data_IF_522242627509
#
_entry.id   IF_522242627509
#
_cell.length_a   1.000
_cell.length_b   1.000
_cell.length_c   1.000
_cell.angle_alpha   90.00
_cell.angle_beta   90.00
_cell.angle_gamma   90.00
#
_symmetry.space_group_name_H-M   'P 1'
#
loop_
_entity.id
_entity.type
_entity.pdbx_description
1 polymer ?
#
# COMPACT_ATOMS: atom_id res chain seq x y z
N UNK A 1 -9.21 -21.36 -30.79
CA UNK A 1 -8.14 -22.04 -30.10
C UNK A 1 -8.85 -21.59 -28.31
N UNK A 2 -9.23 -23.30 -27.90
CA UNK A 2 -9.30 -22.65 -26.38
C UNK A 2 -8.90 -22.74 -25.36
N UNK A 3 -7.69 -22.88 -25.63
CA UNK A 3 -6.78 -22.74 -25.25
C UNK A 3 -5.92 -20.98 -24.45
N UNK A 4 -6.20 -20.64 -24.99
CA UNK A 4 -6.18 -18.79 -25.34
C UNK A 4 -7.68 -18.08 -24.47
N UNK A 5 -8.67 -19.12 -24.27
CA UNK A 5 -9.81 -18.39 -23.86
C UNK A 5 -9.25 -18.59 -22.02
N UNK A 6 -9.32 -19.70 -21.90
CA UNK A 6 -8.96 -20.68 -20.56
C UNK A 6 -7.85 -19.69 -19.75
N UNK A 7 -6.46 -19.10 -20.27
CA UNK A 7 -5.68 -17.80 -20.15
C UNK A 7 -5.80 -16.94 -19.70
N UNK A 8 -6.82 -16.26 -20.76
CA UNK A 8 -7.95 -14.91 -20.50
C UNK A 8 -8.75 -15.54 -19.31
N UNK A 9 -9.41 -15.80 -19.20
CA UNK A 9 -10.13 -16.37 -17.80
C UNK A 9 -9.50 -16.28 -16.75
N UNK A 10 -8.40 -17.22 -16.72
CA UNK A 10 -7.37 -17.14 -15.42
C UNK A 10 -6.95 -15.20 -15.30
N UNK A 11 -6.54 -14.70 -15.89
CA UNK A 11 -6.30 -13.00 -16.17
C UNK A 11 -7.63 -12.46 -15.71
N UNK A 12 -8.45 -12.36 -15.94
CA UNK A 12 -9.75 -11.89 -15.50
C UNK A 12 -10.34 -12.20 -14.27
N UNK A 13 -9.75 -13.48 -13.48
CA UNK A 13 -9.76 -13.97 -11.85
C UNK A 13 -8.75 -13.70 -11.35
N UNK A 14 -7.36 -13.13 -11.76
CA UNK A 14 -6.41 -12.97 -11.07
C UNK A 14 -6.42 -11.17 -11.24
N UNK A 15 -7.15 -10.31 -11.93
CA UNK A 15 -7.48 -9.29 -11.81
C UNK A 15 -8.58 -8.77 -10.66
N UNK A 16 -9.59 -9.54 -11.02
CA UNK A 16 -10.84 -9.36 -10.24
C UNK A 16 -10.23 -9.39 -8.21
N UNK A 17 -9.76 -10.81 -8.29
CA UNK A 17 -8.41 -10.68 -6.84
C UNK A 17 -7.58 -9.78 -6.70
N UNK A 18 -6.66 -9.40 -7.40
CA UNK A 18 -5.81 -7.91 -7.29
C UNK A 18 -6.68 -6.22 -7.02
N UNK A 19 -7.77 -6.51 -7.48
CA UNK A 19 -8.62 -5.64 -7.52
C UNK A 19 -9.32 -5.52 -6.14
N UNK A 20 -10.00 -6.88 -5.17
CA UNK A 20 -10.34 -7.02 -4.43
C UNK A 20 -9.44 -6.48 -3.00
N UNK A 21 -8.36 -7.11 -3.05
CA UNK A 21 -7.27 -6.73 -2.23
C UNK A 21 -7.03 -5.47 -2.42
N UNK A 22 -6.57 -4.92 -3.10
CA UNK A 22 -6.44 -2.84 -3.35
C UNK A 22 -7.23 -2.48 -2.74
N UNK A 23 -8.81 -2.92 -3.21
CA UNK A 23 -9.57 -1.99 -2.75
C UNK A 23 -10.21 -2.21 -1.53
N UNK A 24 -10.33 -3.19 -0.57
CA UNK A 24 -10.18 -3.50 0.77
C UNK A 24 -8.77 -2.65 1.74
N UNK A 25 -7.36 -3.08 0.95
CA UNK A 25 -6.50 -2.18 1.91
C UNK A 25 -6.73 -1.22 1.90
N UNK A 26 -7.11 -0.20 0.56
CA UNK A 26 -7.48 1.22 0.27
C UNK A 26 -8.35 1.51 1.40
N UNK A 27 -9.99 0.40 1.33
CA UNK A 27 -10.71 0.72 2.39
C UNK A 27 -10.42 0.84 4.10
N UNK A 28 -9.76 0.12 4.43
CA UNK A 28 -8.38 -0.15 5.66
C UNK A 28 -7.70 1.35 5.92
N UNK A 29 -7.03 1.44 4.94
CA UNK A 29 -6.26 2.83 4.91
C UNK A 29 -7.09 4.47 5.11
N UNK A 30 -8.11 4.20 4.15
CA UNK A 30 -8.87 5.29 4.14
C UNK A 30 -9.17 5.86 6.04
N UNK A 31 -9.91 4.36 6.32
CA UNK A 31 -10.64 4.64 7.82
C UNK A 31 -9.58 4.86 8.82
N UNK A 32 -8.06 4.67 8.82
CA UNK A 32 -7.11 5.25 9.62
C UNK A 32 -6.30 6.63 9.08
N UNK A 33 -6.33 6.99 7.98
CA UNK A 33 -5.71 8.12 7.93
C UNK A 33 -7.24 9.46 8.21
N UNK A 34 -8.22 8.80 7.58
CA UNK A 34 -9.14 9.79 8.71
C UNK A 34 -9.43 11.23 7.51
N UNK A 35 -10.04 12.40 8.25
CA UNK A 35 -10.04 13.51 7.85
C UNK A 35 -8.11 13.97 6.92
N UNK A 36 -7.38 12.93 7.34
CA UNK A 36 -6.28 13.37 6.07
C UNK A 36 -6.29 12.98 5.07
N UNK A 37 -7.34 11.61 4.64
CA UNK A 37 -7.35 10.96 3.47
C UNK A 37 -7.75 11.92 2.23
N UNK A 38 -7.18 12.15 0.87
CA UNK A 38 -8.43 13.01 0.15
C UNK A 38 -7.94 14.43 0.60
N UNK A 39 -7.41 15.02 1.44
CA UNK A 39 -7.28 16.35 2.01
C UNK A 39 -5.99 17.15 1.77
N UNK A 40 -5.87 18.41 0.77
CA UNK A 40 -5.27 19.14 0.12
C UNK A 40 -3.52 19.15 0.69
N UNK A 41 -4.12 19.35 2.36
CA UNK A 41 -2.97 19.85 3.15
C UNK A 41 -2.36 18.83 3.65
N UNK A 42 -2.23 17.61 3.00
CA UNK A 42 -1.44 16.16 3.16
C UNK A 42 -1.52 15.61 1.35
N UNK A 43 -0.62 14.69 1.32
CA UNK A 43 0.21 14.43 0.46
C UNK A 43 -0.37 12.81 0.13
N UNK A 44 -1.17 11.99 1.79
CA UNK A 44 -1.47 10.95 1.61
C UNK A 44 -2.15 10.05 0.37
N UNK A 45 -3.32 11.09 -0.27
CA UNK A 45 -3.51 10.49 -1.34
C UNK A 45 -2.62 11.09 -2.96
N UNK A 46 -2.01 11.12 -2.83
CA UNK A 46 -0.49 11.96 -3.89
C UNK A 46 0.27 10.43 -4.44
N UNK A 47 0.47 10.95 -5.68
CA UNK A 47 0.70 9.39 -6.45
C UNK A 47 2.29 8.85 -5.98
N UNK A 48 2.87 9.62 -5.41
CA UNK A 48 4.25 8.78 -4.37
C UNK A 48 3.61 8.26 -3.55
N UNK A 49 2.29 8.58 -2.39
CA UNK A 49 2.80 8.06 -1.38
C UNK A 49 1.42 6.94 -1.73
N UNK A 50 0.52 7.14 -2.76
CA UNK A 50 -0.50 5.60 -2.99
C UNK A 50 0.61 4.67 -3.79
N UNK A 51 1.44 5.25 -4.37
CA UNK A 51 2.45 3.76 -4.80
C UNK A 51 3.02 3.10 -3.91
N UNK A 52 3.78 4.04 -2.95
CA UNK A 52 4.18 3.51 -1.43
C UNK A 52 3.03 2.56 -0.69
N UNK A 53 2.07 2.90 -0.56
CA UNK A 53 0.50 2.48 0.02
C UNK A 53 0.80 0.81 -0.56
N UNK A 54 0.65 1.28 -2.20
CA UNK A 54 0.40 -0.37 -2.87
C UNK A 54 1.13 -1.24 -2.68
N UNK A 55 2.54 -1.07 -2.40
CA UNK A 55 3.68 -1.74 -2.27
C UNK A 55 3.39 -2.34 -0.79
N UNK A 56 3.01 -1.63 0.53
CA UNK A 56 2.67 -2.26 1.45
C UNK A 56 1.51 -3.14 1.35
N UNK A 57 0.45 -2.89 0.74
CA UNK A 57 -0.70 -3.83 0.40
C UNK A 57 -0.28 -5.12 -0.03
N UNK A 58 0.47 -5.42 -1.38
CA UNK A 58 1.62 -6.21 -1.41
C UNK A 58 2.29 -7.03 -0.79
N UNK A 59 2.73 -6.46 0.05
CA UNK A 59 3.85 -7.06 1.15
C UNK A 59 2.49 -7.94 2.78
N UNK A 60 1.85 -6.82 2.92
CA UNK A 60 0.63 -7.41 3.63
C UNK A 60 0.20 -8.60 3.18
N UNK A 61 -0.61 -8.40 1.37
CA UNK A 61 -1.24 -9.13 1.29
C UNK A 61 -0.56 -10.76 1.19
N UNK A 62 0.38 -10.77 1.31
CA UNK A 62 1.53 -12.19 0.80
C UNK A 62 1.31 -12.60 2.32
N UNK A 63 1.23 -11.77 3.32
CA UNK A 63 1.23 -12.53 5.05
C UNK A 63 -0.10 -12.64 5.35
N UNK A 64 -1.82 -11.96 4.95
CA UNK A 64 -2.53 -12.33 5.51
C UNK A 64 -3.62 -11.60 4.55
N UNK A 65 -3.93 -11.87 3.55
CA UNK A 65 -4.82 -11.75 2.03
C UNK A 65 -6.00 -12.50 3.04
N UNK A 66 -5.84 -13.56 3.30
CA UNK A 66 -7.05 -15.11 3.53
C UNK A 66 -7.25 -15.07 4.88
N UNK A 67 -8.43 -15.17 5.78
CA UNK A 67 -9.63 -15.15 4.35
C UNK A 67 -10.42 -13.77 4.52
N UNK A 68 -10.44 -13.84 3.05
CA UNK A 68 -11.67 -12.38 2.89
C UNK A 68 -12.17 -11.47 4.34
N UNK A 69 -13.06 -12.61 4.38
CA UNK A 69 -14.00 -11.89 5.81
C UNK A 69 -13.40 -11.57 6.87
N UNK A 70 -13.47 -10.23 7.31
CA UNK A 70 -12.63 -9.59 8.08
C UNK A 70 -11.04 -8.68 7.83
N UNK A 71 -11.05 -9.08 6.91
CA UNK A 71 -9.78 -8.38 5.97
C UNK A 71 -9.75 -7.02 6.44
N UNK A 72 -10.73 -6.33 6.16
CA UNK A 72 -10.36 -4.65 6.06
C UNK A 72 -10.00 -4.37 7.90
N UNK A 73 -11.07 -5.27 8.47
CA UNK A 73 -10.77 -4.74 10.38
C UNK A 73 -9.32 -5.24 10.67
N UNK A 74 -8.99 -6.58 9.89
CA UNK A 74 -7.45 -7.19 10.69
C UNK A 74 -6.52 -5.96 9.59
N UNK A 75 -6.45 -5.45 8.76
CA UNK A 75 -5.80 -4.34 8.20
C UNK A 75 -6.04 -3.20 8.89
N UNK A 76 -7.34 -2.76 8.87
CA UNK A 76 -7.94 -1.46 9.51
C UNK A 76 -6.62 -1.51 11.02
N UNK A 77 -6.41 -2.29 11.81
CA UNK A 77 -5.78 -2.47 13.44
C UNK A 77 -4.66 -2.71 13.12
N UNK A 78 -4.05 -3.51 11.86
CA UNK A 78 -3.04 -3.00 11.15
C UNK A 78 -1.72 -2.29 10.98
N UNK A 79 -2.63 -1.04 10.65
CA UNK A 79 -2.20 0.01 9.78
C UNK A 79 -2.71 1.18 10.52
N UNK A 80 -3.42 0.85 11.72
CA UNK A 80 -3.95 1.91 12.78
C UNK A 80 -2.77 2.99 13.36
N UNK A 81 -1.38 2.57 13.48
CA UNK A 81 -0.03 3.52 13.88
C UNK A 81 -0.12 4.46 12.51
N UNK A 82 -0.56 4.15 11.70
CA UNK A 82 -0.68 5.39 10.30
C UNK A 82 -1.34 7.08 10.85
N UNK A 83 -2.23 6.63 11.67
CA UNK A 83 -2.88 7.57 12.14
C UNK A 83 -2.33 8.53 13.18
N UNK A 84 -1.42 8.31 13.91
CA UNK A 84 -0.10 9.00 14.29
C UNK A 84 0.84 10.22 14.00
N UNK A 85 1.21 9.30 12.41
CA UNK A 85 2.03 9.56 11.18
C UNK A 85 1.82 10.57 10.50
N UNK A 86 0.24 11.46 10.84
CA UNK A 86 -0.32 12.41 9.82
C UNK A 86 0.41 13.36 9.77
N UNK A 87 0.87 13.75 10.74
CA UNK A 87 2.13 15.05 10.47
C UNK A 87 3.34 14.79 9.48
N UNK A 88 3.72 13.88 9.33
CA UNK A 88 4.67 13.24 8.51
C UNK A 88 4.46 13.98 6.82
N UNK A 89 3.08 13.38 7.04
CA UNK A 89 2.20 13.97 5.45
C UNK A 89 2.01 15.06 5.04
N UNK A 90 1.86 16.35 5.98
CA UNK A 90 1.41 17.50 5.87
C UNK A 90 2.32 18.05 4.39
N UNK A 91 1.90 18.89 3.83
CA UNK A 91 2.33 19.53 2.71
C UNK A 91 4.04 20.23 2.74
N UNK A 92 3.16 21.14 3.02
CA UNK A 92 4.49 22.28 4.26
C UNK A 92 5.33 20.80 4.77
N UNK A 93 6.79 21.16 4.41
CA UNK A 93 7.94 19.95 5.21
C UNK A 93 7.64 18.67 4.34
N UNK A 94 6.80 18.19 3.76
CA UNK A 94 6.88 16.31 3.14
C UNK A 94 8.24 16.66 2.51
N UNK A 95 8.65 17.35 1.82
CA UNK A 95 9.98 16.81 1.22
C UNK A 95 11.34 16.99 1.78
N UNK A 96 11.40 17.28 2.87
CA UNK A 96 12.19 17.95 4.10
C UNK A 96 12.06 16.45 4.57
N UNK A 97 10.78 16.38 5.33
CA UNK A 97 10.54 14.61 5.66
C UNK A 97 11.08 13.68 5.11
N UNK A 98 10.69 13.87 4.08
CA UNK A 98 10.96 12.26 2.89
C UNK A 98 12.06 13.31 1.97
N UNK A 99 13.48 13.69 2.22
CA UNK A 99 14.58 13.68 1.03
C UNK A 99 14.76 12.54 0.38
N UNK A 100 14.83 13.06 -0.70
CA UNK A 100 15.21 11.85 -1.85
C UNK A 100 15.62 12.15 -2.89
N UNK A 101 16.69 11.92 -3.69
CA UNK A 101 17.23 12.42 -5.28
C UNK A 101 16.41 12.53 -6.35
N UNK A 102 14.98 11.51 -5.97
CA UNK A 102 14.23 11.63 -6.84
C UNK A 102 12.57 10.71 -6.38
N UNK A 103 11.59 10.87 -7.45
CA UNK A 103 10.48 9.68 -6.95
C UNK A 103 10.25 8.33 -6.70
N UNK A 104 11.49 7.32 -7.17
CA UNK A 104 11.48 6.22 -6.95
C UNK A 104 12.01 6.19 -5.25
N UNK A 105 12.80 6.62 -5.37
CA UNK A 105 13.52 7.10 -4.23
C UNK A 105 12.96 7.07 -2.95
N UNK A 106 12.01 8.16 -2.73
CA UNK A 106 10.84 8.79 -2.38
C UNK A 106 10.08 7.65 -1.85
N UNK A 107 9.43 7.50 -3.07
CA UNK A 107 8.45 5.78 -2.62
C UNK A 107 9.12 4.95 -1.81
N UNK A 108 10.53 4.35 -2.04
CA UNK A 108 11.07 3.51 -0.98
C UNK A 108 11.07 3.75 -0.30
N UNK A 109 11.58 5.00 0.50
CA UNK A 109 11.45 5.63 2.01
C UNK A 109 10.33 5.11 2.46
N UNK A 110 9.14 6.25 1.91
CA UNK A 110 7.92 6.15 2.09
C UNK A 110 7.41 4.83 2.08
N UNK A 111 7.61 3.36 1.43
CA UNK A 111 7.56 1.95 1.71
C UNK A 111 8.02 1.79 3.08
N UNK A 112 8.79 1.98 3.47
CA UNK A 112 9.57 1.26 4.19
C UNK A 112 9.16 1.86 5.55
N UNK A 113 8.89 3.21 5.48
CA UNK A 113 8.58 3.77 6.81
C UNK A 113 6.38 3.52 7.34
N UNK A 114 6.16 3.06 6.42
CA UNK A 114 4.93 2.63 6.28
C UNK A 114 4.61 1.44 6.79
N UNK A 115 5.60 0.52 6.41
CA UNK A 115 5.68 -0.97 6.53
C UNK A 115 6.32 -0.97 7.71
N UNK A 116 7.39 -0.34 8.35
CA UNK A 116 7.86 -0.53 9.43
C UNK A 116 6.71 -0.32 10.63
N UNK A 117 6.20 1.07 10.43
CA UNK A 117 4.86 1.32 11.21
C UNK A 117 3.73 0.85 11.46
N UNK A 118 3.37 0.06 10.87
CA UNK A 118 2.11 -1.63 10.55
C UNK A 118 2.93 -3.02 10.66
N UNK A 119 4.23 -3.09 11.07
CA UNK A 119 4.56 -4.33 11.52
C UNK A 119 4.68 -4.63 10.07
N UNK A 120 4.53 -4.42 8.86
CA UNK A 120 4.67 -5.29 7.66
C UNK A 120 6.21 -5.79 7.02
N UNK A 121 6.43 -6.82 7.02
CA UNK A 121 7.68 -6.95 6.51
C UNK A 121 7.75 -6.87 5.21
N UNK A 122 8.67 -6.81 4.83
CA UNK A 122 9.01 -6.22 3.25
C UNK A 122 10.23 -7.28 2.87
N UNK A 123 9.57 -7.64 1.96
CA UNK A 123 10.53 -8.98 1.25
C UNK A 123 11.54 -8.33 0.32
N UNK A 124 12.52 -8.33 0.81
CA UNK A 124 13.71 -7.66 0.00
C UNK A 124 13.62 -8.50 -1.52
N UNK A 125 13.60 -7.85 -2.57
CA UNK A 125 14.31 -8.57 -3.72
C UNK A 125 15.56 -9.25 -3.50
N UNK A 126 16.08 -10.77 -2.80
CA UNK A 126 17.17 -11.48 -3.34
C UNK A 126 17.40 -11.43 -4.41
N UNK A 127 18.83 -10.21 -4.60
CA UNK A 127 19.63 -10.24 -5.86
C UNK A 127 19.50 -11.45 -6.33
N UNK A 128 18.45 -11.99 -7.57
CA UNK A 128 18.64 -13.30 -8.68
C UNK A 128 20.10 -12.87 -8.56
N UNK A 129 21.01 -13.74 -8.21
CA UNK A 129 22.34 -14.27 -8.57
C UNK A 129 22.26 -14.30 -10.09
N UNK A 130 22.74 -13.77 -11.13
CA UNK A 130 22.10 -13.58 -12.36
C UNK A 130 24.31 -14.27 -12.26
#
# INVERSE_FOLDING_TARGET
DWRKISRTTNLYKESEHYYEIIRDFLKAAHKVWGDAWGNDAFQITKPVVLKAMIRVCADLARADAEPEQGRIKRWEDRLAPWAEQRAQFKGDGFYERFPAKGQTERVTRIHRDLARWAGVEIKSKARAKT
#
